data_IF_583450557440
#
_entry.id   IF_583450557440
#
_cell.length_a   1.000
_cell.length_b   1.000
_cell.length_c   1.000
_cell.angle_alpha   90.00
_cell.angle_beta   90.00
_cell.angle_gamma   90.00
#
_symmetry.space_group_name_H-M   'P 1'
#
loop_
_entity.id
_entity.type
_entity.pdbx_description
1 polymer ?
#
# COMPACT_ATOMS: atom_id res chain seq x y z
N UNK A 1 -2.18 -8.35 4.89
CA UNK A 1 -2.10 -8.59 3.16
C UNK A 1 -0.50 -9.01 2.86
N UNK A 2 -0.45 -9.92 1.39
CA UNK A 2 0.96 -10.42 0.88
C UNK A 2 0.84 -9.91 -0.39
N UNK A 3 1.46 -9.10 -0.98
CA UNK A 3 1.41 -8.30 -2.32
C UNK A 3 1.91 -9.31 -3.50
N UNK A 4 2.34 -10.63 -2.72
CA UNK A 4 3.33 -11.40 -4.10
C UNK A 4 4.97 -11.15 -3.42
N UNK A 5 5.28 -11.95 -4.35
CA UNK A 5 6.79 -12.13 -4.83
C UNK A 5 7.70 -12.95 -3.13
N UNK A 6 6.65 -14.07 -3.03
CA UNK A 6 7.41 -15.02 -1.61
C UNK A 6 8.50 -15.38 -2.17
N UNK A 7 8.75 -15.91 -3.53
CA UNK A 7 10.11 -16.06 -3.65
C UNK A 7 10.92 -15.98 -4.52
N UNK A 8 11.78 -15.99 -4.96
CA UNK A 8 12.51 -15.73 -6.27
C UNK A 8 12.45 -17.15 -7.26
N UNK A 9 12.12 -16.56 -8.43
CA UNK A 9 12.39 -17.41 -9.78
C UNK A 9 11.22 -19.03 -9.38
N UNK A 10 10.07 -18.85 -8.77
CA UNK A 10 9.21 -19.84 -8.87
C UNK A 10 10.17 -21.56 -7.99
N UNK A 11 11.15 -20.98 -7.21
CA UNK A 11 11.95 -21.68 -6.73
C UNK A 11 10.50 -22.76 -5.54
N UNK A 12 10.89 -24.26 -6.18
CA UNK A 12 10.33 -25.38 -5.09
C UNK A 12 10.39 -25.02 -3.49
N UNK A 13 11.52 -24.87 -3.58
CA UNK A 13 11.96 -24.84 -2.31
C UNK A 13 11.88 -23.91 -1.41
N UNK A 14 12.06 -22.53 -1.62
CA UNK A 14 11.53 -21.55 -1.06
C UNK A 14 10.08 -21.04 -0.82
N UNK A 15 9.42 -20.98 -2.18
CA UNK A 15 8.02 -20.75 -1.97
C UNK A 15 6.65 -21.28 -0.77
N UNK A 16 6.62 -22.56 -0.71
CA UNK A 16 6.31 -23.31 0.69
C UNK A 16 7.00 -22.84 1.81
N UNK A 17 8.27 -22.82 2.30
CA UNK A 17 9.00 -21.63 3.11
C UNK A 17 8.33 -20.27 3.45
N UNK A 18 8.09 -19.65 2.65
CA UNK A 18 7.89 -18.51 2.21
C UNK A 18 6.94 -18.32 3.19
N UNK A 19 5.49 -18.79 1.78
CA UNK A 19 3.77 -18.94 2.49
C UNK A 19 3.75 -19.68 3.92
N UNK A 20 4.14 -20.43 4.57
CA UNK A 20 4.52 -20.67 5.84
C UNK A 20 4.71 -19.96 6.79
N UNK A 21 6.00 -19.16 6.47
CA UNK A 21 6.30 -18.25 7.66
C UNK A 21 5.46 -16.94 7.55
N UNK A 22 4.94 -16.32 6.16
CA UNK A 22 3.52 -15.40 5.92
C UNK A 22 2.51 -16.06 7.21
N UNK A 23 1.91 -17.27 7.00
CA UNK A 23 1.23 -17.92 7.61
C UNK A 23 1.56 -17.50 9.56
N UNK A 24 2.79 -18.17 9.91
CA UNK A 24 3.12 -17.97 10.92
C UNK A 24 3.62 -16.80 11.59
N UNK A 25 4.02 -15.47 10.80
CA UNK A 25 3.72 -14.06 11.26
C UNK A 25 1.82 -13.68 11.28
N UNK A 26 1.15 -14.32 10.75
CA UNK A 26 -0.72 -13.93 10.70
C UNK A 26 -1.10 -14.86 11.92
N UNK A 27 -0.49 -15.86 12.47
CA UNK A 27 -1.11 -16.24 13.68
C UNK A 27 -0.46 -15.34 14.79
N UNK A 28 0.82 -15.44 14.84
CA UNK A 28 1.67 -14.64 15.66
C UNK A 28 1.33 -13.11 15.83
N UNK A 29 0.17 -12.58 14.81
CA UNK A 29 -0.29 -11.41 15.34
C UNK A 29 -2.02 -11.70 15.31
N UNK A 30 -2.57 -12.54 15.33
CA UNK A 30 -3.50 -12.70 15.51
C UNK A 30 -4.72 -12.47 14.44
N UNK A 31 -4.52 -12.56 13.12
CA UNK A 31 -4.90 -12.31 11.62
C UNK A 31 -5.96 -13.43 11.35
N UNK A 32 -7.48 -12.96 11.57
CA UNK A 32 -8.65 -14.14 11.00
C UNK A 32 -8.43 -14.31 9.43
N UNK A 33 -8.10 -12.99 8.64
CA UNK A 33 -7.72 -13.67 7.56
C UNK A 33 -6.69 -12.91 6.54
N UNK A 34 -5.70 -13.95 6.23
CA UNK A 34 -4.53 -13.89 5.01
C UNK A 34 -4.96 -13.68 3.63
N UNK A 35 -4.89 -12.48 3.17
CA UNK A 35 -5.43 -12.20 1.42
C UNK A 35 -3.76 -12.04 1.05
N UNK A 36 -3.84 -13.11 -0.18
CA UNK A 36 -2.43 -12.87 -0.57
C UNK A 36 -2.59 -12.67 -2.20
N UNK A 37 -1.70 -12.67 -3.16
CA UNK A 37 -1.71 -12.19 -4.28
C UNK A 37 -0.46 -12.79 -5.24
N UNK A 38 0.00 -13.50 -6.40
CA UNK A 38 1.12 -13.68 -7.11
C UNK A 38 1.96 -12.45 -7.42
N UNK A 39 3.13 -12.76 -7.01
CA UNK A 39 4.01 -11.69 -7.81
C UNK A 39 4.60 -12.41 -9.18
N UNK A 40 5.47 -11.41 -9.72
CA UNK A 40 6.19 -12.15 -10.51
C UNK A 40 7.08 -13.18 -10.81
N UNK A 41 7.56 -12.89 -9.80
CA UNK A 41 8.82 -14.34 -9.15
C UNK A 41 8.12 -15.28 -8.42
N UNK A 42 7.03 -15.50 -8.51
CA UNK A 42 6.10 -16.59 -7.45
C UNK A 42 5.66 -17.57 -8.86
N UNK A 43 5.93 -17.06 -9.85
CA UNK A 43 5.87 -17.75 -11.36
C UNK A 43 6.75 -18.25 -12.17
N UNK A 44 6.48 -19.45 -13.09
CA UNK A 44 8.02 -20.23 -13.32
C UNK A 44 7.81 -19.99 -14.99
N UNK A 45 7.57 -18.14 -14.71
CA UNK A 45 7.33 -17.31 -15.97
C UNK A 45 8.20 -17.92 -17.34
N UNK A 46 9.28 -18.17 -16.74
CA UNK A 46 10.56 -18.91 -17.58
C UNK A 46 10.57 -20.72 -17.89
N UNK A 47 9.39 -21.00 -17.74
CA UNK A 47 9.09 -22.32 -17.63
C UNK A 47 10.67 -23.33 -16.99
N UNK A 48 11.35 -23.09 -16.02
CA UNK A 48 12.62 -23.81 -16.01
C UNK A 48 12.52 -24.88 -14.84
N UNK A 49 11.25 -25.07 -14.70
CA UNK A 49 10.53 -26.25 -13.17
C UNK A 49 9.58 -26.83 -13.68
N UNK A 50 8.60 -26.34 -14.73
CA UNK A 50 7.16 -26.95 -15.28
C UNK A 50 7.45 -26.30 -16.64
N UNK A 51 7.11 -27.12 -17.63
CA UNK A 51 6.96 -27.02 -19.08
C UNK A 51 5.29 -26.35 -18.71
N UNK A 52 4.31 -26.87 -18.42
CA UNK A 52 2.92 -27.04 -18.65
C UNK A 52 1.74 -26.10 -18.03
N UNK A 53 2.07 -25.79 -16.60
CA UNK A 53 1.56 -25.24 -15.49
C UNK A 53 2.44 -24.32 -14.75
N UNK A 54 2.49 -23.08 -15.08
CA UNK A 54 3.60 -22.09 -14.17
C UNK A 54 3.54 -21.67 -12.85
N UNK A 55 1.90 -21.96 -12.69
CA UNK A 55 1.63 -21.57 -11.28
C UNK A 55 0.93 -22.57 -10.59
N UNK A 56 1.39 -24.27 -10.83
CA UNK A 56 1.58 -25.42 -10.31
C UNK A 56 1.70 -25.32 -9.12
N UNK A 57 2.64 -25.26 -8.50
CA UNK A 57 3.57 -25.04 -7.52
C UNK A 57 2.49 -24.04 -6.30
N UNK A 58 2.05 -22.70 -6.91
CA UNK A 58 1.29 -21.93 -5.85
C UNK A 58 -0.08 -22.45 -5.25
N UNK A 59 -0.58 -23.17 -6.53
CA UNK A 59 -2.25 -24.36 -5.98
C UNK A 59 -1.65 -24.98 -4.79
N UNK A 60 -0.13 -25.74 -4.37
CA UNK A 60 0.05 -26.97 -4.04
C UNK A 60 0.05 -26.56 -2.46
N UNK A 61 0.17 -25.26 -2.30
CA UNK A 61 0.63 -24.98 -1.16
C UNK A 61 -0.09 -24.87 -0.04
N UNK A 62 0.47 -25.21 1.32
CA UNK A 62 -0.89 -25.58 2.44
C UNK A 62 0.34 -24.40 3.39
N UNK A 63 -0.41 -23.51 4.25
CA UNK A 63 -2.39 -23.49 3.87
C UNK A 63 -2.17 -22.94 2.76
N UNK A 64 -3.92 -23.48 2.09
CA UNK A 64 -4.09 -22.87 0.50
C UNK A 64 -3.73 -21.48 0.27
N UNK A 65 -3.05 -21.48 -0.51
CA UNK A 65 -3.02 -19.78 -1.86
C UNK A 65 -3.92 -19.43 -2.90
N UNK A 66 -4.41 -18.37 -2.89
CA UNK A 66 -3.74 -17.04 -2.23
C UNK A 66 -5.14 -17.01 -0.86
N UNK A 67 -5.83 -17.93 -0.62
CA UNK A 67 -7.21 -17.53 0.86
C UNK A 67 -7.45 -18.83 1.02
N UNK A 68 -7.80 -19.16 2.19
CA UNK A 68 -8.28 -20.26 2.69
C UNK A 68 -9.62 -20.83 2.06
N UNK A 69 -10.49 -20.28 1.61
CA UNK A 69 -11.68 -20.09 0.87
C UNK A 69 -11.95 -20.94 -0.05
N UNK A 70 -12.64 -21.89 -0.31
CA UNK A 70 -12.04 -22.65 -1.36
C UNK A 70 -12.76 -21.45 -2.61
N UNK A 71 -14.19 -21.33 -2.55
CA UNK A 71 -14.68 -20.35 -3.35
C UNK A 71 -14.04 -19.29 -4.53
N UNK A 72 -13.30 -18.65 -3.10
CA UNK A 72 -12.47 -17.68 -3.75
C UNK A 72 -11.45 -18.08 -4.31
N UNK A 73 -10.54 -18.75 -4.06
CA UNK A 73 -9.20 -19.42 -4.51
C UNK A 73 -9.87 -19.57 -5.92
N UNK A 74 -11.27 -20.21 -6.27
CA UNK A 74 -11.29 -20.69 -7.60
C UNK A 74 -11.64 -19.80 -8.52
N UNK A 75 -12.79 -18.57 -7.76
CA UNK A 75 -12.12 -17.48 -8.58
C UNK A 75 -11.14 -16.22 -9.05
N UNK A 76 -10.19 -16.72 -8.08
CA UNK A 76 -8.85 -16.29 -8.41
C UNK A 76 -8.21 -17.01 -9.18
N UNK A 77 -7.81 -18.06 -9.34
CA UNK A 77 -7.36 -18.61 -10.82
C UNK A 77 -7.96 -18.88 -11.83
N UNK A 78 -9.53 -18.76 -11.64
CA UNK A 78 -10.24 -19.08 -12.95
C UNK A 78 -10.33 -17.71 -13.41
N UNK A 79 -10.38 -16.07 -12.86
CA UNK A 79 -10.96 -15.06 -13.12
C UNK A 79 -9.68 -14.12 -13.28
N UNK A 80 -8.67 -14.55 -12.69
CA UNK A 80 -7.88 -13.57 -12.07
C UNK A 80 -7.81 -12.92 -11.27
N UNK A 81 -9.17 -13.07 -10.52
CA UNK A 81 -9.18 -12.02 -9.65
C UNK A 81 -10.03 -12.72 -7.95
N UNK A 82 -10.40 -12.24 -7.43
CA UNK A 82 -11.37 -12.54 -6.29
C UNK A 82 -11.93 -11.49 -5.35
N UNK A 83 -13.11 -11.77 -5.02
CA UNK A 83 -13.45 -10.49 -3.94
C UNK A 83 -13.69 -11.34 -2.67
N UNK A 84 -12.89 -10.28 -1.72
CA UNK A 84 -13.73 -10.57 -0.27
C UNK A 84 -14.31 -9.71 0.28
N UNK A 85 -15.05 -10.57 0.93
CA UNK A 85 -16.04 -9.11 2.03
C UNK A 85 -16.19 -9.88 3.53
N UNK A 86 -16.15 -9.15 3.97
CA UNK A 86 -16.43 -9.12 5.69
C UNK A 86 -17.41 -8.17 6.26
N UNK A 87 -18.17 -7.53 7.18
CA UNK A 87 -18.96 -6.70 7.85
C UNK A 87 -18.52 -5.05 7.58
N UNK A 88 -17.47 -5.04 7.38
CA UNK A 88 -16.86 -3.37 7.18
C UNK A 88 -16.04 -3.09 6.32
N UNK A 89 -15.61 -4.06 5.62
CA UNK A 89 -14.60 -4.24 4.18
C UNK A 89 -14.71 -4.77 3.39
N UNK A 90 -14.37 -4.51 2.10
CA UNK A 90 -14.52 -5.54 0.76
C UNK A 90 -13.29 -5.19 0.64
N UNK A 91 -11.94 -6.39 -0.33
CA UNK A 91 -11.13 -6.84 -1.01
C UNK A 91 -10.69 -7.24 -1.83
N UNK A 92 -10.97 -6.26 -3.12
CA UNK A 92 -10.39 -6.74 -4.06
C UNK A 92 -8.49 -7.40 -4.46
N UNK A 93 -8.65 -8.67 -4.73
CA UNK A 93 -7.46 -9.34 -5.18
C UNK A 93 -7.61 -9.48 -6.21
N UNK A 94 -6.44 -8.86 -6.65
CA UNK A 94 -6.16 -9.14 -8.61
C UNK A 94 -4.73 -9.77 -8.77
N UNK A 95 -4.96 -10.84 -9.49
CA UNK A 95 -3.39 -11.47 -10.31
C UNK A 95 -3.08 -10.45 -11.04
N UNK A 96 -2.00 -10.02 -10.88
CA UNK A 96 -1.27 -9.31 -11.73
C UNK A 96 -0.46 -10.04 -12.62
N UNK A 97 -0.10 -11.08 -12.43
CA UNK A 97 0.95 -11.96 -12.95
C UNK A 97 0.25 -12.72 -13.71
N UNK A 98 -0.80 -13.13 -13.88
CA UNK A 98 -1.64 -14.45 -14.46
C UNK A 98 -1.48 -14.57 -16.10
N UNK A 99 -0.55 -13.35 -16.50
CA UNK A 99 -0.14 -13.94 -17.87
C UNK A 99 1.19 -14.04 -18.40
N UNK A 100 2.00 -13.73 -16.59
CA UNK A 100 3.50 -14.44 -17.52
C UNK A 100 3.93 -15.69 -17.91
N UNK A 101 3.35 -16.81 -18.17
CA UNK A 101 3.25 -17.50 -19.03
C UNK A 101 3.92 -17.57 -20.21
N UNK A 102 3.58 -16.11 -20.84
CA UNK A 102 3.68 -15.41 -21.98
C UNK A 102 5.19 -14.83 -22.55
N UNK A 103 5.83 -15.15 -23.49
CA UNK A 103 7.56 -14.49 -23.30
C UNK A 103 7.31 -12.97 -23.52
N UNK A 104 6.24 -12.19 -24.11
CA UNK A 104 5.93 -10.63 -23.70
C UNK A 104 5.72 -10.17 -22.31
N UNK A 105 5.00 -11.09 -21.82
CA UNK A 105 4.40 -10.37 -20.29
C UNK A 105 5.27 -10.80 -19.23
N UNK A 106 6.31 -11.32 -19.50
CA UNK A 106 7.26 -11.93 -18.33
C UNK A 106 7.71 -10.35 -17.45
N UNK A 107 7.95 -9.43 -18.27
CA UNK A 107 8.37 -7.74 -17.82
C UNK A 107 7.50 -7.22 -17.26
N UNK A 108 6.08 -7.76 -17.39
CA UNK A 108 4.70 -6.72 -16.75
C UNK A 108 3.79 -7.40 -16.39
N UNK A 109 2.93 -6.54 -15.48
CA UNK A 109 1.76 -7.32 -15.07
C UNK A 109 0.35 -6.92 -16.09
N UNK A 110 -0.39 -7.61 -15.98
CA UNK A 110 -1.58 -7.25 -16.75
C UNK A 110 -2.86 -7.45 -15.98
N UNK A 111 -3.85 -7.02 -16.42
CA UNK A 111 -5.34 -7.17 -16.26
C UNK A 111 -6.12 -7.22 -17.65
N UNK A 112 -6.95 -8.25 -18.20
CA UNK A 112 -7.61 -8.29 -19.70
C UNK A 112 -9.25 -7.53 -19.38
N UNK A 113 -9.36 -7.24 -20.26
CA UNK A 113 -10.46 -6.06 -20.36
C UNK A 113 -11.34 -7.38 -19.80
N UNK A 114 -11.86 -8.32 -20.54
CA UNK A 114 -13.00 -9.35 -19.83
C UNK A 114 -12.56 -9.32 -18.46
N UNK A 115 -11.17 -9.51 -17.46
CA UNK A 115 -11.28 -9.66 -16.23
C UNK A 115 -11.75 -7.87 -15.76
N UNK A 116 -11.39 -6.98 -16.28
CA UNK A 116 -12.08 -5.48 -15.87
C UNK A 116 -13.87 -5.82 -16.14
N UNK A 117 -13.97 -6.52 -16.77
CA UNK A 117 -15.74 -6.16 -16.91
C UNK A 117 -16.31 -7.54 -15.65
N UNK A 118 -15.81 -8.46 -15.05
CA UNK A 118 -15.95 -9.26 -14.67
C UNK A 118 -16.13 -8.36 -12.84
N UNK A 119 -14.97 -7.83 -12.71
CA UNK A 119 -14.54 -6.83 -11.55
C UNK A 119 -15.41 -5.74 -11.70
N UNK A 120 -15.74 -5.31 -12.41
CA UNK A 120 -16.98 -4.40 -12.72
C UNK A 120 -18.22 -4.71 -12.08
N UNK A 121 -18.84 -5.80 -12.50
CA UNK A 121 -20.30 -6.80 -12.24
C UNK A 121 -20.01 -6.71 -10.79
N UNK A 122 -18.70 -7.46 -10.52
CA UNK A 122 -18.28 -8.28 -9.00
C UNK A 122 -18.50 -6.64 -7.68
N UNK A 123 -17.83 -5.68 -8.62
CA UNK A 123 -18.09 -4.31 -7.29
C UNK A 123 -19.55 -3.50 -7.11
N UNK A 124 -20.38 -3.84 -8.49
CA UNK A 124 -21.88 -3.00 -8.61
C UNK A 124 -22.33 -3.88 -7.64
N UNK A 125 -21.86 -4.68 -6.53
CA UNK A 125 -23.29 -4.56 -5.19
C UNK A 125 -22.50 -4.17 -3.98
N UNK A 126 -23.17 -3.51 -2.64
CA UNK A 126 -23.05 -3.33 -1.36
C UNK A 126 -22.00 -2.09 -1.49
N UNK A 127 -22.38 -1.50 -0.59
CA UNK A 127 -21.56 -0.30 0.08
C UNK A 127 -20.99 -0.82 1.06
N UNK A 128 -19.29 -0.68 1.29
CA UNK A 128 -18.50 -0.95 2.24
C UNK A 128 -17.58 0.04 2.95
N UNK A 129 -17.65 -0.05 4.41
CA UNK A 129 -16.94 1.10 4.75
C UNK A 129 -15.42 1.21 4.36
N UNK A 130 -15.10 -0.12 3.93
CA UNK A 130 -13.23 0.40 3.77
C UNK A 130 -13.36 -0.49 2.40
N UNK A 131 -12.48 0.04 1.06
CA UNK A 131 -12.39 -0.80 0.05
C UNK A 131 -11.05 -1.00 -0.26
N UNK A 132 -10.26 -2.07 -0.41
CA UNK A 132 -9.03 -2.22 -0.48
C UNK A 132 -8.95 -3.28 -1.77
N UNK A 133 -7.70 -2.38 -2.59
CA UNK A 133 -7.74 -3.39 -3.65
C UNK A 133 -6.22 -4.12 -3.21
N UNK A 134 -5.68 -5.31 -3.69
CA UNK A 134 -4.37 -5.72 -3.76
C UNK A 134 -3.65 -6.47 -4.65
N UNK A 135 -2.75 -6.17 -5.39
CA UNK A 135 -1.70 -6.32 -6.40
C UNK A 135 -0.07 -6.48 -6.25
N UNK A 136 0.10 -7.09 -7.48
CA UNK A 136 1.31 -7.35 -7.26
C UNK A 136 2.11 -6.04 -7.93
N UNK A 137 1.91 -6.39 -9.43
CA UNK A 137 2.79 -4.87 -10.18
C UNK A 137 2.21 -3.37 -9.56
N UNK A 138 2.82 -2.26 -10.31
CA UNK A 138 1.88 -1.47 -10.03
C UNK A 138 1.12 -0.73 -10.92
N UNK A 139 0.00 -0.40 -10.52
CA UNK A 139 -1.31 0.17 -11.87
C UNK A 139 -1.15 1.38 -12.09
N UNK A 140 -0.41 2.07 -11.99
CA UNK A 140 0.24 3.40 -12.71
C UNK A 140 1.67 3.74 -12.47
N UNK A 141 2.22 4.31 -13.19
CA UNK A 141 3.74 4.64 -13.72
C UNK A 141 4.52 5.00 -12.38
N UNK A 142 5.20 4.55 -11.80
CA UNK A 142 6.13 4.31 -10.57
C UNK A 142 7.47 5.17 -11.42
N UNK A 143 7.56 6.27 -12.05
CA UNK A 143 8.71 6.94 -12.56
C UNK A 143 9.77 7.00 -11.37
N UNK A 144 9.48 7.32 -10.19
CA UNK A 144 10.65 8.04 -9.56
C UNK A 144 11.90 7.08 -9.22
N UNK A 145 13.48 7.42 -9.24
CA UNK A 145 14.46 6.59 -8.85
C UNK A 145 14.84 5.66 -9.88
N UNK A 146 14.21 6.14 -11.14
CA UNK A 146 14.68 5.62 -12.61
C UNK A 146 14.67 4.18 -12.70
N UNK A 147 13.77 3.66 -11.72
CA UNK A 147 13.50 1.88 -11.16
C UNK A 147 12.94 1.70 -12.85
N UNK A 148 12.55 1.79 -14.09
CA UNK A 148 11.83 1.73 -15.05
C UNK A 148 11.06 2.02 -14.72
N UNK A 149 10.02 1.86 -16.16
CA UNK A 149 8.68 2.25 -16.77
C UNK A 149 7.97 1.30 -17.95
N UNK A 150 8.47 0.16 -17.25
CA UNK A 150 7.70 -1.14 -18.75
C UNK A 150 7.19 -2.19 -17.90
N UNK A 151 7.18 -1.72 -16.39
CA UNK A 151 6.55 -3.23 -15.46
C UNK A 151 5.24 -3.13 -14.56
N UNK A 152 4.91 -2.06 -14.92
CA UNK A 152 3.38 -1.37 -14.33
C UNK A 152 2.60 -2.58 -15.01
N UNK A 153 1.31 -2.55 -14.49
CA UNK A 153 -0.18 -2.92 -15.09
C UNK A 153 -0.41 -2.21 -16.48
N UNK A 154 -0.19 -3.35 -17.56
CA UNK A 154 -1.17 -3.31 -19.17
C UNK A 154 -2.53 -2.97 -18.54
N UNK A 155 -3.83 -1.74 -18.52
CA UNK A 155 -4.52 -2.04 -18.11
C UNK A 155 -5.06 -1.04 -16.81
N UNK A 156 -3.77 -1.12 -16.14
CA UNK A 156 -3.92 -0.67 -14.49
C UNK A 156 -4.44 0.84 -14.49
N UNK A 157 -4.61 1.78 -15.45
CA UNK A 157 -4.96 2.73 -15.67
C UNK A 157 -6.44 2.60 -15.50
N UNK A 158 -6.91 2.12 -16.48
CA UNK A 158 -8.54 1.70 -16.49
C UNK A 158 -9.13 0.76 -15.29
N UNK A 159 -8.18 -0.31 -14.69
CA UNK A 159 -8.71 -0.22 -13.10
C UNK A 159 -8.60 0.61 -12.49
N UNK A 160 -7.86 1.89 -12.02
CA UNK A 160 -7.99 2.66 -11.14
C UNK A 160 -8.92 3.39 -11.62
N UNK A 161 -9.01 4.08 -13.01
CA UNK A 161 -10.66 4.88 -13.24
C UNK A 161 -12.05 4.05 -12.79
N UNK A 162 -11.74 2.77 -12.78
CA UNK A 162 -12.89 1.90 -12.55
C UNK A 162 -13.48 2.18 -11.35
N UNK A 163 -12.64 2.01 -9.89
CA UNK A 163 -12.46 2.01 -8.93
C UNK A 163 -13.16 3.32 -8.32
N UNK A 164 -12.40 4.57 -9.26
CA UNK A 164 -12.02 5.90 -8.73
C UNK A 164 -13.66 6.72 -9.25
N UNK A 165 -14.40 5.85 -10.17
CA UNK A 165 -15.96 6.01 -10.66
C UNK A 165 -16.31 6.75 -9.32
N UNK A 166 -16.79 8.33 -9.30
CA UNK A 166 -17.29 9.32 -8.17
C UNK A 166 -18.63 8.63 -8.07
N UNK A 167 -18.94 7.54 -8.10
CA UNK A 167 -20.69 6.71 -7.36
C UNK A 167 -20.03 5.52 -7.08
N UNK A 168 -18.69 5.26 -7.02
CA UNK A 168 -18.35 4.22 -5.78
C UNK A 168 -17.78 4.98 -4.35
N UNK A 169 -17.46 4.54 -3.23
CA UNK A 169 -16.74 4.94 -2.14
C UNK A 169 -15.43 4.39 -2.32
N UNK A 170 -14.56 5.39 -1.62
CA UNK A 170 -13.07 5.20 -1.90
C UNK A 170 -11.98 4.28 -1.36
N UNK A 171 -11.02 3.85 -2.26
CA UNK A 171 -10.37 2.83 -2.35
C UNK A 171 -9.08 3.08 -1.85
N UNK A 172 -8.25 2.49 -1.33
CA UNK A 172 -7.14 1.55 -0.54
C UNK A 172 -6.42 0.97 -1.54
N UNK A 173 -5.54 0.99 -2.59
CA UNK A 173 -4.69 0.05 -3.50
C UNK A 173 -3.51 0.19 -2.56
N UNK A 174 -3.39 -1.60 -2.78
CA UNK A 174 -1.78 -1.96 -2.05
C UNK A 174 -1.31 -2.64 -3.00
N UNK A 175 0.01 -2.34 -3.10
CA UNK A 175 0.93 -3.43 -3.85
C UNK A 175 2.33 -3.19 -3.71
N UNK A 176 3.31 -4.01 -4.74
CA UNK A 176 4.59 -4.85 -4.15
C UNK A 176 5.38 -4.24 -5.68
N UNK A 177 6.23 -5.15 -5.89
CA UNK A 177 6.95 -5.28 -7.09
C UNK A 177 8.18 -4.07 -7.15
N UNK A 178 7.84 -3.25 -6.79
CA UNK A 178 8.83 -2.02 -6.67
C UNK A 178 10.12 -1.88 -6.22
N UNK A 179 9.86 -2.27 -4.44
CA UNK A 179 10.54 -2.38 -3.60
C UNK A 179 10.71 -0.99 -3.14
N UNK A 180 9.96 0.13 -3.20
CA UNK A 180 10.43 1.40 -3.26
C UNK A 180 8.76 1.72 -2.37
N UNK A 181 8.67 1.87 -0.92
CA UNK A 181 7.52 2.22 -0.46
C UNK A 181 7.09 3.54 -0.14
N UNK A 182 5.74 3.78 -0.70
CA UNK A 182 5.36 5.28 -0.78
C UNK A 182 3.72 5.16 -0.82
N UNK A 183 3.19 6.56 -0.24
CA UNK A 183 1.84 6.90 -0.34
C UNK A 183 1.63 7.47 -1.19
N UNK A 184 0.35 7.76 -2.38
CA UNK A 184 0.71 8.95 -3.37
C UNK A 184 -1.00 8.57 -3.64
N UNK A 185 -1.55 9.20 -3.95
CA UNK A 185 -3.19 9.39 -4.55
C UNK A 185 -3.07 9.11 -5.72
N UNK A 186 -3.56 8.33 -6.65
CA UNK A 186 -3.82 7.95 -8.66
C UNK A 186 -4.16 8.99 -8.99
N UNK A 187 -4.25 8.83 -10.66
CA UNK A 187 -4.52 10.06 -10.83
C UNK A 187 -5.66 10.34 -10.97
N UNK A 188 -6.86 11.51 -10.96
CA UNK A 188 -8.17 11.76 -10.93
C UNK A 188 -8.60 12.91 -9.85
N UNK A 189 -9.51 12.98 -9.73
CA UNK A 189 -10.51 13.26 -8.56
C UNK A 189 -10.24 14.04 -7.00
N UNK A 190 -11.02 14.10 -6.55
CA UNK A 190 -11.61 13.69 -5.22
C UNK A 190 -11.34 12.61 -4.34
N UNK A 191 -12.19 12.07 -5.16
CA UNK A 191 -12.15 10.63 -4.98
C UNK A 191 -11.28 9.31 -5.60
N UNK A 192 -9.61 10.16 -5.82
CA UNK A 192 -8.76 9.03 -6.58
C UNK A 192 -8.21 8.17 -5.21
N UNK A 193 -8.47 7.20 -5.84
CA UNK A 193 -7.88 6.45 -5.16
C UNK A 193 -6.36 6.28 -3.72
N UNK A 194 -6.37 5.69 -3.21
CA UNK A 194 -4.69 6.17 -2.28
C UNK A 194 -3.95 4.87 -2.84
N UNK A 195 -2.76 5.48 -3.09
CA UNK A 195 -1.97 3.94 -3.51
C UNK A 195 -0.85 3.69 -2.23
N UNK A 196 -0.79 2.67 -1.76
CA UNK A 196 0.15 2.53 -0.76
C UNK A 196 0.96 1.32 -1.68
N UNK A 197 2.43 1.73 -2.68
CA UNK A 197 3.57 1.19 -2.65
C UNK A 197 4.52 0.48 -1.37
N UNK A 198 3.96 -0.80 -1.35
CA UNK A 198 4.59 -1.39 -0.12
C UNK A 198 6.26 -1.84 -0.43
N UNK A 199 7.19 -1.62 0.50
CA UNK A 199 8.33 -1.63 0.64
C UNK A 199 8.30 -3.46 0.74
N UNK A 200 9.38 -4.22 0.39
CA UNK A 200 10.38 -5.60 0.75
C UNK A 200 10.18 -5.82 2.34
N UNK A 201 9.79 -7.18 2.23
CA UNK A 201 9.79 -7.40 3.74
C UNK A 201 11.74 -7.76 4.13
N UNK A 202 11.88 -8.72 2.67
CA UNK A 202 13.26 -9.73 2.99
C UNK A 202 14.01 -9.64 1.90
N UNK A 203 13.68 -8.85 0.62
CA UNK A 203 14.43 -8.56 -0.45
C UNK A 203 16.25 -8.42 0.14
N UNK A 204 16.98 -9.01 -1.28
CA UNK A 204 18.76 -8.34 -1.41
C UNK A 204 17.85 -6.97 -2.59
N UNK A 205 17.91 -5.57 -1.80
CA UNK A 205 17.85 -4.35 -2.29
C UNK A 205 18.67 -4.63 -4.08
N UNK A 206 18.19 -3.36 -4.74
CA UNK A 206 18.94 -3.07 -5.77
C UNK A 206 19.78 -1.92 -5.61
N UNK A 207 20.81 -1.84 -6.02
CA UNK A 207 21.63 -0.73 -5.81
C UNK A 207 21.12 0.35 -5.81
N UNK A 208 20.22 0.93 -6.56
CA UNK A 208 19.55 2.33 -6.65
C UNK A 208 18.36 2.38 -5.21
N UNK A 209 18.16 1.11 -4.90
CA UNK A 209 17.52 1.36 -3.61
C UNK A 209 18.01 1.42 -2.18
N UNK A 210 19.25 1.07 -2.09
CA UNK A 210 20.03 0.91 -0.97
C UNK A 210 20.26 2.01 0.18
N UNK A 211 19.85 3.36 -0.63
CA UNK A 211 20.09 4.25 0.11
C UNK A 211 18.84 5.38 0.35
N UNK A 212 17.76 4.29 -0.36
CA UNK A 212 16.34 5.10 -0.57
C UNK A 212 15.46 4.52 0.57
N UNK A 213 15.46 2.77 0.49
CA UNK A 213 14.59 2.42 1.59
C UNK A 213 15.23 1.17 1.89
N UNK A 214 15.05 0.17 2.85
CA UNK A 214 15.36 -1.06 4.11
C UNK A 214 14.13 -2.04 3.34
N UNK A 215 14.06 -3.15 4.23
CA UNK A 215 13.10 -4.06 4.23
C UNK A 215 12.09 -3.69 5.12
N UNK A 216 10.87 -3.65 4.54
CA UNK A 216 9.92 -2.83 5.72
C UNK A 216 8.82 -3.44 6.03
N UNK A 217 8.12 -3.47 7.07
CA UNK A 217 6.58 -4.43 7.45
C UNK A 217 5.76 -3.08 7.92
N UNK A 218 4.35 -3.05 7.67
CA UNK A 218 4.15 -2.04 7.69
C UNK A 218 2.12 -2.73 8.29
N UNK A 219 1.89 -1.93 9.70
CA UNK A 219 0.24 -1.76 10.07
C UNK A 219 -0.52 -0.97 9.74
N UNK A 220 -1.19 -1.02 9.25
CA UNK A 220 -2.42 0.43 8.68
C UNK A 220 -3.92 -0.03 9.24
N UNK A 221 -3.87 1.25 10.38
CA UNK A 221 -4.96 1.09 11.47
C UNK A 221 -6.30 2.42 10.61
N UNK A 222 -7.41 1.99 11.22
CA UNK A 222 -8.20 2.35 10.49
C UNK A 222 -9.19 3.03 11.66
N UNK A 223 -9.84 3.84 11.37
CA UNK A 223 -10.85 4.38 12.75
C UNK A 223 -12.56 4.12 11.66
N UNK A 224 -13.40 3.58 12.66
CA UNK A 224 -14.48 3.48 11.17
C UNK A 224 -15.79 4.64 11.12
N UNK A 225 -15.43 5.16 12.92
CA UNK A 225 -16.64 6.79 12.55
C UNK A 225 -15.67 7.85 11.73
N UNK A 226 -14.53 7.80 11.81
CA UNK A 226 -13.73 8.69 11.05
C UNK A 226 -13.96 8.36 10.17
N UNK A 227 -13.99 7.11 9.32
CA UNK A 227 -13.90 7.12 7.88
C UNK A 227 -15.44 7.44 7.69
N UNK A 228 -16.94 6.98 8.13
CA UNK A 228 -17.68 7.15 8.09
C UNK A 228 -17.86 8.99 7.71
N UNK A 229 -17.48 10.13 8.41
CA UNK A 229 -17.41 11.37 8.39
C UNK A 229 -16.74 11.83 7.07
N UNK A 230 -15.35 11.29 6.97
CA UNK A 230 -14.22 12.14 6.07
C UNK A 230 -13.93 10.66 5.16
N UNK A 231 -15.16 10.25 4.71
CA UNK A 231 -14.38 9.31 3.66
C UNK A 231 -12.77 8.24 4.22
N UNK A 232 -12.20 7.84 3.07
CA UNK A 232 -10.97 6.94 3.44
C UNK A 232 -10.09 7.78 4.06
N UNK A 233 -9.93 7.63 4.97
CA UNK A 233 -8.65 7.89 5.97
C UNK A 233 -7.79 6.18 6.70
N UNK A 234 -6.85 6.75 6.93
CA UNK A 234 -5.84 5.88 7.89
C UNK A 234 -4.42 6.05 7.71
N UNK A 235 -3.89 5.62 9.40
CA UNK A 235 -2.61 5.72 10.13
C UNK A 235 -1.39 4.26 9.27
N UNK A 236 -0.69 4.46 9.76
CA UNK A 236 0.67 3.35 9.41
C UNK A 236 1.62 3.66 10.24
N UNK A 237 2.28 2.39 10.84
CA UNK A 237 3.01 1.97 11.26
C UNK A 237 4.23 1.21 10.61
N UNK A 238 5.43 1.71 9.93
CA UNK A 238 6.42 0.94 9.78
C UNK A 238 7.51 0.32 10.40
N UNK A 239 8.22 -1.10 10.34
CA UNK A 239 9.27 -0.83 10.81
C UNK A 239 10.48 -1.44 9.18
N UNK A 240 11.56 -1.59 10.25
CA UNK A 240 12.54 -1.81 9.09
C UNK A 240 13.72 -2.70 9.84
N UNK A 241 13.86 -3.60 9.03
CA UNK A 241 14.23 -4.87 9.37
C UNK A 241 16.14 -4.38 9.54
N UNK A 242 16.98 -4.76 10.72
CA UNK A 242 18.30 -4.40 10.92
C UNK A 242 19.08 -5.94 11.13
N UNK A 243 19.85 -6.39 10.57
CA UNK A 243 20.47 -7.28 10.39
C UNK A 243 21.27 -7.83 11.92
N UNK A 244 21.23 -9.06 12.71
CA UNK A 244 21.27 -8.43 14.14
C UNK A 244 20.82 -8.11 15.15
N UNK A 245 19.90 -7.37 15.03
CA UNK A 245 18.57 -6.81 15.87
C UNK A 245 17.07 -6.76 15.67
N UNK A 246 17.25 -7.45 14.83
CA UNK A 246 15.36 -7.66 14.14
C UNK A 246 14.85 -6.26 13.44
N UNK A 247 13.19 -6.34 13.80
CA UNK A 247 12.72 -5.50 13.67
C UNK A 247 12.68 -4.29 14.16
N UNK A 248 13.06 -3.26 14.00
CA UNK A 248 12.59 -2.45 14.74
C UNK A 248 11.72 -1.22 14.21
N UNK A 249 11.18 -0.25 15.09
CA UNK A 249 10.36 1.52 14.39
C UNK A 249 11.34 1.56 13.25
N UNK A 250 10.75 1.91 12.03
CA UNK A 250 11.47 2.17 11.33
C UNK A 250 12.13 3.91 11.62
N UNK A 251 13.03 4.38 10.75
CA UNK A 251 13.47 5.21 10.78
C UNK A 251 13.23 6.29 9.37
N UNK A 252 13.16 7.92 9.81
CA UNK A 252 12.60 8.98 9.04
C UNK A 252 13.41 9.12 7.80
N UNK A 253 14.82 8.51 7.61
CA UNK A 253 15.62 8.79 6.53
C UNK A 253 15.87 8.02 5.26
N UNK A 254 14.74 6.64 5.52
CA UNK A 254 15.01 5.64 4.34
C UNK A 254 13.08 4.78 4.33
N UNK A 255 12.39 5.14 3.13
CA UNK A 255 11.39 4.49 2.61
C UNK A 255 9.93 5.50 3.82
N UNK A 256 9.08 4.55 4.46
CA UNK A 256 8.28 4.99 4.62
C UNK A 256 8.33 5.55 6.10
N UNK A 257 8.69 6.60 7.08
CA UNK A 257 8.70 6.88 8.48
C UNK A 257 8.12 5.86 9.61
N UNK A 258 7.90 5.68 10.59
CA UNK A 258 8.04 4.71 11.46
C UNK A 258 6.62 5.16 11.75
N UNK A 259 5.82 6.49 11.89
CA UNK A 259 4.57 6.88 12.11
C UNK A 259 4.69 7.27 11.13
N UNK A 260 2.88 7.30 10.14
CA UNK A 260 2.13 8.57 9.42
C UNK A 260 0.68 8.17 9.03
N UNK A 261 0.52 9.00 8.53
CA UNK A 261 -1.06 9.26 7.52
C UNK A 261 -1.63 9.07 6.09
N UNK A 262 -2.43 9.12 6.03
CA UNK A 262 -3.24 9.08 4.73
C UNK A 262 -4.83 9.13 4.89
N UNK A 263 -5.04 10.35 3.87
CA UNK A 263 -6.28 10.29 3.07
C UNK A 263 -6.90 12.21 3.71
N UNK A 264 -6.23 12.71 4.33
CA UNK A 264 -6.58 14.36 4.49
C UNK A 264 -6.23 15.06 3.45
N UNK A 265 -6.94 15.86 2.45
CA UNK A 265 -7.00 16.00 1.45
C UNK A 265 -6.88 17.69 1.12
N UNK A 266 -6.65 18.03 2.13
CA UNK A 266 -6.82 19.63 2.61
C UNK A 266 -5.85 20.15 1.70
N UNK A 267 -5.96 21.58 1.21
CA UNK A 267 -4.66 22.17 0.71
C UNK A 267 -3.71 22.56 1.72
N UNK A 268 -2.63 22.06 1.63
CA UNK A 268 -1.04 22.74 2.39
C UNK A 268 -0.97 24.23 2.77
N UNK A 269 -1.48 24.75 1.82
CA UNK A 269 -1.18 26.08 2.23
C UNK A 269 -2.23 26.70 3.26
N UNK A 270 -3.59 26.36 3.10
CA UNK A 270 -4.53 26.77 3.86
C UNK A 270 -4.25 26.26 5.52
N UNK A 271 -4.51 24.45 5.36
CA UNK A 271 -3.61 23.97 6.43
C UNK A 271 -2.62 24.97 6.87
N UNK A 272 -1.77 25.30 6.80
CA UNK A 272 -0.33 26.26 7.19
C UNK A 272 -0.66 27.29 7.79
N UNK A 273 -2.14 28.20 6.93
CA UNK A 273 -2.90 29.44 7.54
C UNK A 273 -3.08 29.18 8.96
N UNK A 274 -4.15 27.96 8.62
CA UNK A 274 -4.79 27.69 9.70
C UNK A 274 -4.21 27.49 11.33
N UNK A 275 -2.97 26.92 11.20
CA UNK A 275 -1.71 26.65 12.39
C UNK A 275 -1.41 28.12 12.43
N UNK A 276 -0.75 28.91 11.69
CA UNK A 276 -0.17 29.94 11.80
C UNK A 276 -1.57 31.15 12.55
N UNK A 277 -2.22 30.95 12.53
CA UNK A 277 -3.65 32.09 12.68
C UNK A 277 -3.83 31.64 13.80
N UNK A 278 -3.79 30.36 14.34
CA UNK A 278 -4.07 29.68 15.79
C UNK A 278 -2.89 30.24 17.02
N UNK A 279 -1.52 30.22 16.09
CA UNK A 279 -0.69 30.40 16.63
C UNK A 279 -0.55 32.16 17.26
N UNK A 280 -0.84 33.06 16.33
CA UNK A 280 -1.33 34.33 16.22
C UNK A 280 -1.95 34.67 17.68
N UNK A 281 -3.42 33.86 17.30
CA UNK A 281 -4.23 34.39 18.51
C UNK A 281 -4.04 33.72 19.56
N UNK A 282 -3.35 32.73 19.95
CA UNK A 282 -2.72 32.46 21.34
C UNK A 282 -1.75 33.44 21.85
N UNK A 283 -1.87 33.19 23.30
CA UNK A 283 -0.91 34.33 23.98
C UNK A 283 0.32 33.27 23.53
N UNK A 284 0.47 31.81 23.38
CA UNK A 284 1.82 30.87 23.54
C UNK A 284 1.94 31.12 21.98
N UNK A 285 2.39 31.61 20.86
CA UNK A 285 3.04 31.48 19.71
C UNK A 285 3.76 30.24 19.50
N UNK A 286 3.54 29.37 20.33
CA UNK A 286 4.49 27.77 20.48
C UNK A 286 3.48 26.52 20.77
N UNK A 287 3.45 25.25 20.06
CA UNK A 287 2.52 24.41 20.34
C UNK A 287 3.42 23.00 20.47
N UNK A 288 3.44 22.11 21.81
CA UNK A 288 4.43 20.83 21.75
C UNK A 288 2.97 19.98 21.55
N UNK A 289 3.87 18.81 21.12
CA UNK A 289 3.46 17.86 20.99
C UNK A 289 2.16 17.17 20.99
N UNK A 290 1.27 16.32 21.78
CA UNK A 290 -0.09 16.23 22.05
C UNK A 290 -1.49 17.96 21.36
N UNK A 291 -0.21 18.79 22.19
CA UNK A 291 -1.48 19.88 22.13
C UNK A 291 -1.40 20.58 19.95
N UNK A 292 -0.68 20.01 19.55
CA UNK A 292 -0.41 19.92 17.98
C UNK A 292 -1.71 19.82 17.82
N UNK A 293 -1.64 17.81 17.91
CA UNK A 293 -2.75 17.10 16.99
C UNK A 293 -4.11 17.19 17.74
N UNK A 294 -3.99 17.41 18.99
CA UNK A 294 -5.46 18.25 19.76
C UNK A 294 -6.19 19.45 19.08
N UNK A 295 -5.33 20.07 18.79
CA UNK A 295 -5.72 21.01 17.67
C UNK A 295 -5.94 20.93 16.03
N UNK A 296 -4.97 19.85 15.75
CA UNK A 296 -5.09 20.10 14.24
C UNK A 296 -4.98 18.33 14.11
N UNK A 297 -6.20 17.39 14.39
CA UNK A 297 -6.29 16.26 14.63
C UNK A 297 -5.58 15.42 13.38
N UNK A 298 -6.57 16.24 11.93
CA UNK A 298 -5.82 15.81 10.37
C UNK A 298 -4.54 16.07 10.28
N UNK A 299 -3.72 16.14 11.27
CA UNK A 299 -2.32 15.92 10.93
C UNK A 299 -1.26 14.81 11.05
N UNK A 300 -2.45 13.97 11.77
CA UNK A 300 -1.95 12.20 11.57
C UNK A 300 -2.49 11.56 10.45
N UNK A 301 -2.83 12.42 9.41
CA UNK A 301 -3.63 11.43 7.93
C UNK A 301 -3.24 12.23 6.99
N UNK A 302 -2.18 12.99 7.14
CA UNK A 302 -1.06 13.63 5.48
C UNK A 302 -0.22 12.23 5.46
N UNK A 303 -0.28 12.10 3.79
CA UNK A 303 0.56 11.38 3.24
C UNK A 303 2.21 12.32 3.95
N UNK A 304 3.37 11.21 4.18
CA UNK A 304 4.92 12.18 3.94
C UNK A 304 4.71 12.94 3.14
N UNK A 305 4.40 13.31 1.90
CA UNK A 305 4.42 14.24 1.09
C UNK A 305 3.49 15.36 0.99
N UNK A 306 2.47 14.90 1.42
CA UNK A 306 1.51 16.31 1.97
C UNK A 306 2.28 16.92 3.29
N UNK A 307 2.77 16.45 4.17
CA UNK A 307 3.28 16.53 5.22
C UNK A 307 4.42 17.74 4.56
N UNK A 308 5.80 17.28 3.87
CA UNK A 308 7.04 17.81 3.13
C UNK A 308 6.02 19.80 2.70
N UNK A 309 4.79 19.26 2.17
CA UNK A 309 4.34 20.26 1.26
C UNK A 309 3.70 21.32 2.58
N UNK A 310 3.00 20.57 3.72
CA UNK A 310 2.56 21.64 4.88
C UNK A 310 3.92 21.93 5.76
N UNK A 311 5.26 21.44 5.70
CA UNK A 311 6.01 21.95 5.60
C UNK A 311 6.78 23.33 5.30
N UNK A 312 7.07 23.27 3.96
CA UNK A 312 7.19 24.31 3.12
C UNK A 312 5.92 25.38 3.29
N UNK A 313 5.21 25.36 3.46
CA UNK A 313 3.96 26.08 3.54
C UNK A 313 4.00 27.16 4.77
N UNK A 314 4.36 26.21 5.49
CA UNK A 314 4.47 27.07 7.24
C UNK A 314 5.70 28.04 7.29
N UNK A 315 7.16 27.24 6.91
CA UNK A 315 7.86 27.98 6.67
C UNK A 315 7.84 29.60 5.77
N UNK A 316 7.15 29.56 5.01
CA UNK A 316 6.32 30.32 3.99
C UNK A 316 5.71 31.78 5.29
N UNK A 317 5.33 31.09 5.99
CA UNK A 317 4.38 32.01 7.20
C UNK A 317 5.83 32.21 8.41
N UNK A 318 6.60 31.87 8.47
CA UNK A 318 7.70 32.11 9.19
C UNK A 318 7.26 31.46 10.76
N UNK A 319 6.64 30.45 9.69
CA UNK A 319 6.51 28.94 11.29
C UNK A 319 7.51 27.96 10.80
N UNK A 320 7.91 27.48 12.28
CA UNK A 320 9.11 26.38 12.00
C UNK A 320 8.73 24.93 12.61
N UNK A 321 8.74 23.82 12.19
CA UNK A 321 8.31 22.85 13.08
C UNK A 321 9.84 21.68 13.13
N UNK A 322 9.41 21.07 14.22
CA UNK A 322 10.44 19.94 14.41
C UNK A 322 9.45 18.58 14.97
N UNK A 323 9.87 17.69 14.14
CA UNK A 323 9.64 16.22 14.25
C UNK A 323 10.82 15.92 15.13
N UNK A 324 9.64 14.62 15.59
CA UNK A 324 10.32 13.55 16.70
C UNK A 324 10.88 12.94 15.85
N UNK A 325 11.86 12.03 16.21
CA UNK A 325 12.47 10.43 15.58
C UNK A 325 11.42 9.87 14.96
N UNK A 326 10.18 9.64 15.48
CA UNK A 326 9.20 8.52 14.46
C UNK A 326 8.44 9.30 13.28
N UNK A 327 8.79 10.35 13.19
CA UNK A 327 8.26 11.16 11.82
C UNK A 327 7.14 11.81 12.32
N UNK A 328 6.24 12.25 13.53
CA UNK A 328 5.27 12.77 14.43
C UNK A 328 5.60 14.36 14.36
N UNK A 329 4.89 15.28 13.78
CA UNK A 329 5.25 16.97 14.41
C UNK A 329 5.71 16.92 15.76
N UNK A 330 6.63 17.01 16.53
CA UNK A 330 6.92 17.25 17.93
C UNK A 330 6.81 19.12 18.51
N UNK A 331 6.54 20.04 17.75
CA UNK A 331 6.96 21.24 17.49
C UNK A 331 6.43 22.01 16.56
N UNK A 332 5.54 23.34 17.13
CA UNK A 332 5.34 24.26 15.97
C UNK A 332 5.53 25.34 16.66
N UNK A 333 6.39 26.49 16.06
CA UNK A 333 7.40 27.39 17.03
C UNK A 333 7.02 28.78 15.64
N UNK A 334 5.99 29.61 16.14
CA UNK A 334 5.89 30.80 15.22
C UNK A 334 7.33 32.14 15.69
N UNK A 335 7.86 32.36 14.77
CA UNK A 335 9.29 32.97 14.57
C UNK A 335 9.60 34.60 14.85
#
# INVERSE_FOLDING_TARGET
>A
MCPGDLCNNACKVSLPVAWKAVNQVGNALGVQQILATVGNHDVDSRRQHNTYDPIEELKKLSPEFPVVDRQLRNQFWSEHFLVYTDEIFRCLVINSSAYHSSTEEIQHGRIAESTLKLVKESLDQDDFLLNIMLCHHNPHKHSEIQLGEHDEIKGGQLLLDLIGEPQRQDWLVIHGHKHHPKITYASGGNSSPIVFSAGSSASTLYPELINATGNQFYILEFDEELIKNHGLIGRFRSWDWHPGFGWQAADNMKGLPAFGGFGHRENAVLLARRIEENLSNSNNKHLMSEKVYDSFPELYYLTPNDLLSLERALESLSVVVAFSDEGLIHEVCKV
#
